data_IF_982854774110
#
_entry.id   IF_982854774110
#
_cell.length_a   1.000
_cell.length_b   1.000
_cell.length_c   1.000
_cell.angle_alpha   90.00
_cell.angle_beta   90.00
_cell.angle_gamma   90.00
#
_symmetry.space_group_name_H-M   'P 1'
#
loop_
_entity.id
_entity.type
_entity.pdbx_description
1 polymer ?
#
# COMPACT_ATOMS: atom_id res chain seq x y z
N UNK A 1 -22.38 -5.25 66.41
CA UNK A 1 -22.80 -6.48 65.25
C UNK A 1 -21.65 -5.77 64.12
N UNK A 2 -20.72 -6.34 63.88
CA UNK A 2 -19.71 -6.68 62.98
C UNK A 2 -20.31 -6.55 61.72
N UNK A 3 -20.10 -6.18 60.77
CA UNK A 3 -20.39 -6.66 59.10
C UNK A 3 -19.23 -6.01 58.02
N UNK A 4 -18.63 -7.15 57.76
CA UNK A 4 -17.47 -7.01 56.47
C UNK A 4 -18.03 -6.76 55.05
N UNK A 5 -17.31 -5.78 54.54
CA UNK A 5 -17.78 -6.29 52.94
C UNK A 5 -16.53 -6.29 52.05
N UNK A 6 -16.40 -7.44 51.79
CA UNK A 6 -15.18 -8.08 51.13
C UNK A 6 -15.00 -7.15 49.84
N UNK A 7 -13.99 -6.34 49.70
CA UNK A 7 -13.46 -5.99 48.17
C UNK A 7 -13.25 -7.34 47.63
N UNK A 8 -14.02 -7.61 46.48
CA UNK A 8 -13.78 -8.81 45.59
C UNK A 8 -12.35 -7.72 44.65
N UNK A 9 -11.25 -7.77 44.50
CA UNK A 9 -10.54 -7.76 43.20
C UNK A 9 -11.02 -8.43 42.12
N UNK A 10 -11.97 -7.90 41.31
CA UNK A 10 -12.11 -8.42 39.99
C UNK A 10 -10.14 -8.09 38.83
N UNK A 11 -9.57 -8.78 38.55
CA UNK A 11 -8.85 -8.42 37.93
C UNK A 11 -9.36 -7.94 36.52
N UNK A 12 -9.89 -6.64 35.68
CA UNK A 12 -9.85 -5.96 34.64
C UNK A 12 -8.85 -6.24 33.95
N UNK A 13 -9.32 -7.46 32.50
CA UNK A 13 -8.82 -7.58 31.47
C UNK A 13 -8.87 -5.55 31.31
N UNK A 14 -7.17 -5.20 30.85
CA UNK A 14 -7.52 -4.32 30.29
C UNK A 14 -7.90 -4.46 28.81
N UNK A 15 -8.71 -4.55 28.38
CA UNK A 15 -9.27 -4.19 27.08
C UNK A 15 -8.21 -2.68 26.15
N UNK A 16 -7.34 -3.48 25.62
CA UNK A 16 -6.72 -1.84 25.24
C UNK A 16 -7.15 -1.01 23.93
N UNK A 17 -8.17 -0.15 24.06
CA UNK A 17 -8.74 0.41 23.48
C UNK A 17 -8.14 1.30 22.56
N UNK A 18 -7.65 1.11 22.23
CA UNK A 18 -7.01 1.56 20.78
C UNK A 18 -7.99 1.49 19.40
N UNK A 19 -8.35 3.01 18.99
CA UNK A 19 -9.39 3.30 18.01
C UNK A 19 -8.20 3.22 17.11
N UNK A 20 -7.08 2.94 16.98
CA UNK A 20 -5.94 3.52 16.01
C UNK A 20 -4.66 1.84 15.82
N UNK A 21 -5.03 1.35 14.60
CA UNK A 21 -4.18 0.07 14.82
C UNK A 21 -2.63 1.16 13.88
N UNK A 22 -1.84 0.68 14.00
CA UNK A 22 -0.42 0.83 13.02
C UNK A 22 0.13 -0.31 12.65
N UNK A 23 0.48 -0.36 11.27
CA UNK A 23 0.53 -1.57 10.50
C UNK A 23 2.00 -0.51 9.84
N UNK A 24 3.02 -1.27 9.05
CA UNK A 24 4.26 -0.72 8.39
C UNK A 24 3.67 -1.47 6.47
N UNK A 25 4.31 -0.75 5.67
CA UNK A 25 4.31 -0.30 4.61
C UNK A 25 5.97 -1.59 4.42
N UNK A 26 5.66 -2.58 3.69
CA UNK A 26 6.70 -3.86 3.31
C UNK A 26 8.27 -2.89 2.98
N UNK A 27 7.92 -1.45 2.11
CA UNK A 27 9.29 -1.19 1.19
C UNK A 27 9.98 -0.71 2.45
N UNK A 28 9.50 -0.14 3.49
CA UNK A 28 10.18 0.07 4.75
C UNK A 28 11.51 -1.08 5.15
N UNK A 29 11.51 -2.42 5.04
CA UNK A 29 12.12 -2.82 5.03
C UNK A 29 13.54 -3.36 3.98
N UNK A 30 12.95 -2.85 2.88
CA UNK A 30 13.96 -2.67 2.00
C UNK A 30 15.43 -2.18 1.98
N UNK A 31 15.96 -1.32 2.82
CA UNK A 31 17.18 -1.21 3.55
C UNK A 31 17.86 -1.81 3.74
N UNK A 32 19.30 -2.32 2.71
CA UNK A 32 20.27 -3.16 2.59
C UNK A 32 20.43 -3.01 4.48
N UNK A 33 20.91 -2.43 5.02
CA UNK A 33 21.04 -2.63 6.94
C UNK A 33 20.35 -3.29 7.46
N UNK A 34 19.17 -3.22 6.76
CA UNK A 34 18.17 -4.12 8.06
C UNK A 34 18.65 -5.88 8.04
N UNK A 35 18.89 -6.28 6.86
CA UNK A 35 19.39 -7.43 6.60
C UNK A 35 20.78 -7.76 7.19
N UNK A 36 21.67 -7.01 7.62
CA UNK A 36 22.98 -6.55 7.29
C UNK A 36 23.61 -6.44 6.78
N UNK A 37 23.63 -5.87 5.41
CA UNK A 37 24.39 -5.55 4.44
C UNK A 37 24.60 -4.72 4.30
N UNK A 38 25.65 -3.94 3.26
CA UNK A 38 25.92 -2.74 3.33
C UNK A 38 25.42 -2.74 1.46
N UNK A 39 25.43 -1.41 0.80
CA UNK A 39 24.71 -1.25 -0.17
C UNK A 39 23.61 -0.43 -0.75
N UNK A 40 22.78 -0.59 -1.97
CA UNK A 40 21.40 -0.04 -2.75
C UNK A 40 20.62 -0.92 -3.02
N UNK A 41 19.74 -0.66 -3.62
CA UNK A 41 18.88 -2.11 -3.83
C UNK A 41 19.71 -3.05 -4.86
N UNK A 42 20.40 -3.02 -5.44
CA UNK A 42 21.00 -4.22 -5.82
C UNK A 42 21.93 -5.04 -5.42
N UNK A 43 21.89 -4.76 -4.08
CA UNK A 43 22.33 -5.42 -3.34
C UNK A 43 21.19 -6.72 -2.23
N UNK A 44 20.66 -6.24 -2.27
CA UNK A 44 18.77 -6.52 -1.89
C UNK A 44 18.51 -7.50 -3.14
N UNK A 45 18.82 -6.57 -4.24
CA UNK A 45 18.26 -8.18 -5.56
C UNK A 45 19.34 -9.66 -5.46
N UNK A 46 20.20 -8.90 -5.22
CA UNK A 46 21.16 -9.95 -5.20
C UNK A 46 21.27 -11.31 -4.39
N UNK A 47 20.77 -10.40 -2.79
CA UNK A 47 20.50 -11.15 -1.93
C UNK A 47 19.40 -12.36 -2.08
N UNK A 48 18.46 -11.90 -2.10
CA UNK A 48 17.35 -12.45 -2.64
C UNK A 48 17.02 -13.27 -4.02
N UNK A 49 17.77 -13.25 -4.63
CA UNK A 49 18.11 -14.09 -6.08
C UNK A 49 18.89 -15.01 -5.67
N UNK A 50 19.95 -14.99 -4.79
CA UNK A 50 21.24 -15.52 -4.66
C UNK A 50 20.91 -17.05 -3.90
N UNK A 51 19.53 -17.98 -3.95
CA UNK A 51 19.11 -18.69 -3.55
C UNK A 51 19.59 -19.17 -2.30
N UNK A 52 19.99 -18.31 -1.10
CA UNK A 52 19.93 -18.64 0.23
C UNK A 52 19.07 -17.98 0.97
N UNK A 53 18.17 -17.24 0.47
CA UNK A 53 16.46 -16.86 0.69
C UNK A 53 15.47 -17.81 0.61
N UNK A 54 14.74 -18.45 1.28
CA UNK A 54 13.16 -18.95 0.99
C UNK A 54 11.98 -17.86 1.14
N UNK A 55 11.29 -17.97 0.30
CA UNK A 55 9.74 -16.83 0.51
C UNK A 55 9.58 -17.29 2.12
N UNK A 56 9.52 -18.24 2.89
CA UNK A 56 9.56 -18.92 4.57
C UNK A 56 10.03 -18.20 5.00
N UNK A 57 11.62 -18.07 4.70
CA UNK A 57 13.08 -17.65 5.51
C UNK A 57 12.73 -15.72 5.79
N UNK A 58 12.33 -15.21 4.54
CA UNK A 58 11.87 -13.87 4.04
C UNK A 58 10.82 -13.20 5.01
N UNK A 59 9.84 -14.02 4.96
CA UNK A 59 8.57 -14.27 5.32
C UNK A 59 8.80 -14.12 7.46
N UNK A 60 9.03 -15.10 7.80
CA UNK A 60 9.44 -15.47 9.29
C UNK A 60 10.05 -14.34 9.44
N UNK A 61 11.19 -13.90 8.76
CA UNK A 61 12.26 -12.70 9.55
C UNK A 61 10.87 -11.34 9.53
N UNK A 62 10.55 -11.07 8.43
CA UNK A 62 9.85 -9.83 8.16
C UNK A 62 8.73 -9.68 9.47
N UNK A 63 7.70 -11.26 9.71
CA UNK A 63 6.59 -11.17 10.55
C UNK A 63 7.34 -11.21 12.09
N UNK A 64 8.58 -11.46 12.11
CA UNK A 64 9.11 -11.44 13.41
C UNK A 64 9.76 -9.97 14.19
N UNK A 65 10.04 -9.39 12.78
CA UNK A 65 10.65 -7.89 13.18
C UNK A 65 9.46 -7.08 13.06
N UNK A 66 8.09 -6.72 12.12
CA UNK A 66 7.07 -6.59 12.68
C UNK A 66 6.38 -6.58 14.14
N UNK A 67 5.94 -7.79 14.60
CA UNK A 67 6.20 -8.03 15.68
C UNK A 67 6.96 -7.18 17.03
N UNK A 68 8.15 -7.43 16.86
CA UNK A 68 9.05 -7.13 18.02
C UNK A 68 9.45 -5.59 17.87
N UNK A 69 8.96 -5.09 16.63
CA UNK A 69 8.38 -3.38 16.81
C UNK A 69 7.71 -2.68 17.34
N UNK A 70 6.36 -3.77 18.06
CA UNK A 70 5.50 -3.30 18.59
C UNK A 70 4.23 -3.01 17.64
N UNK A 71 4.18 -3.24 15.84
CA UNK A 71 2.79 -3.26 14.90
C UNK A 71 2.03 -4.26 15.40
N UNK A 72 0.56 -3.88 15.02
CA UNK A 72 -0.62 -4.32 14.84
C UNK A 72 -0.43 -5.06 13.66
N UNK A 73 -0.18 -4.81 12.61
CA UNK A 73 0.00 -5.58 11.39
C UNK A 73 0.76 -5.03 10.34
N UNK A 74 0.69 -5.02 9.01
CA UNK A 74 1.64 -4.88 8.00
C UNK A 74 0.51 -4.63 6.43
N UNK A 75 1.66 -3.73 5.43
CA UNK A 75 0.99 -3.70 4.39
C UNK A 75 2.07 -4.77 2.99
N UNK A 76 1.20 -5.56 2.46
CA UNK A 76 2.15 -6.16 2.00
C UNK A 76 1.94 -4.83 0.47
N UNK A 77 3.34 -5.71 -0.17
CA UNK A 77 3.47 -4.99 -1.75
C UNK A 77 3.91 -5.14 -2.68
N UNK A 78 5.24 -5.08 -3.22
CA UNK A 78 5.97 -6.17 -4.62
C UNK A 78 7.03 -7.53 -3.77
N UNK A 79 7.40 -8.11 -4.80
CA UNK A 79 8.76 -9.22 -4.46
C UNK A 79 9.45 -8.62 -3.87
N UNK A 80 10.18 -9.28 -2.91
CA UNK A 80 9.59 -10.24 -2.36
C UNK A 80 8.93 -10.37 -1.66
N UNK A 81 8.20 -9.42 -1.38
CA UNK A 81 6.67 -8.88 -0.29
C UNK A 81 5.55 -9.14 -0.75
N UNK A 82 5.33 -9.53 -1.89
CA UNK A 82 3.91 -9.87 -2.55
C UNK A 82 3.42 -11.08 -2.18
N UNK A 83 2.22 -10.85 -2.20
CA UNK A 83 0.86 -12.10 -2.17
C UNK A 83 1.49 -13.32 -2.66
N UNK A 84 1.95 -13.90 -3.64
CA UNK A 84 2.50 -14.93 -4.52
C UNK A 84 3.71 -15.47 -3.54
N UNK A 85 4.71 -15.01 -2.92
CA UNK A 85 5.82 -15.30 -1.93
C UNK A 85 4.91 -15.85 -0.45
N UNK A 86 4.24 -14.75 -0.19
CA UNK A 86 3.25 -15.09 0.66
C UNK A 86 2.51 -16.28 0.66
N UNK A 87 1.87 -16.80 -0.43
CA UNK A 87 1.41 -17.80 -0.91
C UNK A 87 2.60 -19.35 -1.01
N UNK A 88 3.02 -18.69 -1.45
CA UNK A 88 4.70 -19.63 -1.48
C UNK A 88 5.35 -20.59 -0.35
N UNK A 89 5.57 -19.15 0.51
CA UNK A 89 5.90 -19.49 2.22
C UNK A 89 5.18 -20.46 2.90
N UNK A 90 3.59 -19.73 2.57
CA UNK A 90 2.63 -20.84 3.93
C UNK A 90 1.60 -21.60 3.16
N UNK A 91 1.95 -22.22 1.70
CA UNK A 91 1.18 -23.06 1.06
C UNK A 91 -0.03 -22.07 0.16
N UNK A 92 -0.65 -21.34 1.24
CA UNK A 92 -2.14 -21.00 0.75
C UNK A 92 -2.29 -19.21 1.55
N UNK A 93 -3.66 -18.61 0.46
CA UNK A 93 -3.66 -16.93 1.72
C UNK A 93 -4.31 -17.45 2.89
N UNK A 94 -4.92 -18.41 3.45
CA UNK A 94 -5.28 -18.58 4.26
C UNK A 94 -4.20 -19.32 5.32
N UNK A 95 -3.07 -20.02 4.92
CA UNK A 95 -1.47 -20.49 5.79
C UNK A 95 -1.27 -19.29 5.80
N UNK A 96 -0.56 -17.92 5.19
CA UNK A 96 -0.39 -16.67 5.49
C UNK A 96 -1.10 -16.16 6.66
N UNK A 97 -2.53 -15.99 6.19
CA UNK A 97 -3.35 -15.42 7.66
C UNK A 97 -3.34 -16.36 9.02
N UNK A 98 -3.06 -17.67 8.75
CA UNK A 98 -2.87 -17.80 9.89
C UNK A 98 -1.33 -17.62 10.53
N UNK A 99 -0.16 -17.74 9.51
CA UNK A 99 1.36 -17.00 10.19
C UNK A 99 1.17 -15.74 11.05
N UNK A 100 0.00 -14.80 10.27
CA UNK A 100 -0.21 -13.79 10.34
C UNK A 100 -0.74 -13.62 12.27
N UNK A 101 -1.64 -14.07 12.21
CA UNK A 101 -2.07 -14.10 13.59
C UNK A 101 -1.37 -14.83 14.55
N UNK A 102 -0.66 -16.19 14.34
CA UNK A 102 0.55 -16.94 15.19
C UNK A 102 1.78 -15.37 15.73
N UNK A 103 1.44 -14.32 15.02
CA UNK A 103 2.93 -13.04 15.21
C UNK A 103 1.85 -12.23 15.87
N UNK A 104 0.42 -11.97 16.20
CA UNK A 104 -0.24 -11.29 16.94
C UNK A 104 -0.49 -9.92 15.78
N UNK A 105 0.14 -10.15 14.63
CA UNK A 105 -0.14 -9.29 13.58
C UNK A 105 -1.71 -9.61 12.67
N UNK A 106 -2.17 -8.19 12.02
CA UNK A 106 -2.91 -7.77 10.78
C UNK A 106 -2.55 -7.84 9.62
N UNK A 107 -2.94 -7.99 8.39
CA UNK A 107 -2.92 -7.77 7.11
C UNK A 107 -3.91 -6.45 7.23
N UNK A 108 -3.13 -5.45 6.99
CA UNK A 108 -4.01 -4.11 6.85
C UNK A 108 -4.61 -3.39 5.50
N UNK A 109 -3.83 -4.04 4.55
CA UNK A 109 -3.59 -3.35 2.63
C UNK A 109 -2.61 -4.20 2.29
N UNK A 110 -2.88 -4.20 0.87
CA UNK A 110 -2.41 -4.39 0.05
C UNK A 110 -2.00 -3.47 -1.12
N UNK A 111 -0.27 -3.21 -1.32
CA UNK A 111 0.37 -2.31 -2.55
C UNK A 111 0.13 -2.42 -4.08
N UNK A 112 -0.88 -2.36 -5.16
CA UNK A 112 -1.16 -2.89 -6.27
C UNK A 112 0.00 -2.66 -6.95
N UNK A 113 1.11 -3.53 -7.44
CA UNK A 113 1.84 -2.80 -8.37
C UNK A 113 0.99 -2.88 -10.03
N UNK A 114 1.52 -2.42 -10.85
CA UNK A 114 0.82 -2.48 -12.13
C UNK A 114 1.84 -3.44 -13.33
N UNK A 115 3.29 -3.76 -12.46
CA UNK A 115 3.58 -4.50 -13.06
C UNK A 115 3.36 -5.82 -13.40
N UNK A 116 2.98 -5.92 -15.22
CA UNK A 116 2.95 -7.27 -15.49
C UNK A 116 3.87 -8.31 -15.04
N UNK A 117 3.28 -9.78 -13.94
CA UNK A 117 3.87 -10.85 -13.81
C UNK A 117 4.80 -11.37 -14.82
N UNK A 118 5.89 -11.93 -14.55
CA UNK A 118 7.25 -12.04 -15.59
C UNK A 118 7.56 -11.40 -16.37
N UNK A 119 7.55 -10.51 -16.41
CA UNK A 119 7.88 -9.33 -17.20
C UNK A 119 8.60 -7.91 -16.81
N UNK A 120 9.00 -6.76 -17.40
CA UNK A 120 9.73 -5.80 -16.39
C UNK A 120 8.78 -4.64 -17.40
N UNK A 121 7.55 -4.97 -17.81
CA UNK A 121 6.62 -3.94 -18.12
C UNK A 121 5.65 -3.51 -17.17
N UNK A 122 5.18 -1.91 -17.33
CA UNK A 122 4.16 -1.73 -16.73
C UNK A 122 2.84 -1.85 -17.62
N UNK A 123 1.72 -1.92 -16.99
CA UNK A 123 0.66 -2.64 -17.58
C UNK A 123 -0.33 -1.12 -17.92
N UNK A 124 -0.45 -0.41 -19.07
CA UNK A 124 -1.24 0.45 -19.87
C UNK A 124 -2.69 0.15 -18.89
N UNK A 125 -3.21 1.75 -18.70
CA UNK A 125 -4.68 1.87 -18.28
C UNK A 125 -5.29 1.59 -19.10
N UNK A 126 -4.75 2.37 -20.50
CA UNK A 126 -6.01 3.02 -21.72
C UNK A 126 -5.55 1.68 -22.48
N UNK A 127 -4.78 0.49 -22.41
CA UNK A 127 -4.99 -0.36 -23.13
C UNK A 127 -5.52 -1.72 -22.76
N UNK A 128 -6.59 -2.12 -23.69
CA UNK A 128 -8.07 -3.01 -23.65
C UNK A 128 -6.97 -4.67 -23.33
N UNK A 129 -5.91 -4.65 -23.87
CA UNK A 129 -5.27 -6.19 -23.49
C UNK A 129 -4.99 -6.07 -21.69
N UNK A 130 -4.13 -5.16 -21.82
CA UNK A 130 -4.07 -4.69 -20.30
C UNK A 130 -4.89 -4.44 -19.13
N UNK A 131 -6.03 -4.09 -19.05
CA UNK A 131 -7.41 -3.86 -18.74
C UNK A 131 -7.59 -4.82 -18.39
N UNK A 132 -7.80 -6.03 -19.34
CA UNK A 132 -8.19 -6.99 -18.84
C UNK A 132 -7.58 -7.85 -17.97
N UNK A 133 -6.01 -7.98 -17.92
CA UNK A 133 -4.73 -7.93 -16.65
C UNK A 133 -5.17 -7.12 -15.39
N UNK A 134 -5.43 -5.99 -15.89
CA UNK A 134 -5.90 -4.76 -14.50
C UNK A 134 -6.70 -5.88 -13.38
N UNK A 135 -7.54 -5.97 -14.40
CA UNK A 135 -9.20 -6.34 -13.46
C UNK A 135 -8.46 -7.73 -13.27
N UNK A 136 -8.09 -8.79 -13.43
CA UNK A 136 -7.85 -9.94 -12.99
C UNK A 136 -7.16 -9.78 -11.96
N UNK A 137 -5.75 -9.30 -12.10
CA UNK A 137 -4.83 -8.87 -11.05
C UNK A 137 -5.76 -8.39 -9.78
N UNK A 138 -6.69 -7.26 -10.23
CA UNK A 138 -6.95 -6.52 -8.68
C UNK A 138 -7.53 -7.44 -8.28
N UNK A 139 -8.89 -8.19 -9.10
CA UNK A 139 -9.72 -9.44 -8.48
C UNK A 139 -9.05 -10.63 -7.56
N UNK A 140 -7.94 -11.03 -8.17
CA UNK A 140 -7.30 -12.20 -7.27
C UNK A 140 -6.48 -11.58 -6.46
N UNK A 141 -5.84 -10.42 -6.21
CA UNK A 141 -5.41 -9.78 -5.04
C UNK A 141 -6.66 -9.27 -4.45
N UNK A 142 -7.26 -9.00 -4.41
CA UNK A 142 -8.58 -8.54 -3.44
C UNK A 142 -9.25 -9.92 -2.62
N UNK A 143 -9.14 -11.24 -3.72
CA UNK A 143 -9.60 -12.49 -2.76
C UNK A 143 -8.51 -13.13 -2.08
N UNK A 144 -6.95 -12.73 -2.14
CA UNK A 144 -6.39 -12.92 -1.23
C UNK A 144 -6.18 -12.13 0.03
N UNK A 145 -6.27 -10.86 -0.31
CA UNK A 145 -6.67 -9.59 0.84
C UNK A 145 -7.60 -10.61 1.60
N UNK A 146 -8.92 -10.09 1.36
CA UNK A 146 -9.96 -10.47 1.52
C UNK A 146 -10.08 -12.22 2.44
N UNK A 147 -8.60 -12.84 2.46
CA UNK A 147 -9.07 -13.95 3.03
C UNK A 147 -7.81 -14.70 4.21
N UNK A 148 -7.18 -13.06 3.90
CA UNK A 148 -6.28 -13.06 5.06
C UNK A 148 -7.02 -11.51 6.14
N UNK A 149 -8.78 -11.06 6.01
CA UNK A 149 -8.67 -10.13 6.83
C UNK A 149 -8.80 -8.37 6.07
N UNK A 150 -7.90 -8.70 5.12
CA UNK A 150 -8.05 -7.16 4.53
C UNK A 150 -8.48 -6.40 4.04
N UNK A 151 -9.35 -5.35 4.02
CA UNK A 151 -10.70 -4.89 3.18
C UNK A 151 -9.55 -3.93 2.12
N UNK A 152 -8.33 -3.75 2.27
CA UNK A 152 -8.06 -2.24 0.74
C UNK A 152 -6.80 -2.76 0.56
N UNK A 153 -6.90 -2.46 -1.19
CA UNK A 153 -6.01 -2.54 -1.60
C UNK A 153 -5.54 -0.81 -2.29
N UNK A 154 -4.42 -0.81 -2.48
CA UNK A 154 -3.80 0.60 -2.70
C UNK A 154 -3.61 0.70 -4.37
N UNK A 155 -3.67 1.83 -4.90
CA UNK A 155 -3.38 1.67 -6.11
C UNK A 155 -2.60 3.22 -6.51
N UNK A 156 -1.41 3.39 -7.06
CA UNK A 156 -0.89 4.38 -7.64
C UNK A 156 -0.93 4.13 -9.43
N UNK A 157 -1.10 5.27 -9.60
CA UNK A 157 -1.24 5.54 -11.23
C UNK A 157 0.04 5.64 -11.84
N UNK A 158 0.38 5.54 -12.99
CA UNK A 158 1.11 5.81 -14.19
C UNK A 158 1.97 6.89 -13.96
N UNK A 159 3.68 6.90 -14.21
CA UNK A 159 4.31 8.10 -14.63
C UNK A 159 3.61 9.06 -15.45
N UNK A 160 3.49 10.72 -15.31
CA UNK A 160 3.37 11.09 -15.89
C UNK A 160 3.90 10.92 -17.63
N UNK A 161 5.36 10.71 -17.51
CA UNK A 161 6.29 10.60 -18.50
C UNK A 161 7.25 9.58 -18.46
N UNK A 162 8.41 10.62 -17.34
CA UNK A 162 9.51 9.74 -16.72
C UNK A 162 9.77 10.40 -15.58
N UNK A 163 10.61 9.93 -14.92
CA UNK A 163 11.15 10.74 -13.63
C UNK A 163 11.64 12.09 -13.52
N UNK A 164 12.54 12.11 -14.71
CA UNK A 164 13.10 13.42 -14.89
C UNK A 164 12.87 14.34 -16.11
N UNK A 165 11.30 13.82 -16.41
CA UNK A 165 10.64 14.69 -17.71
C UNK A 165 10.38 16.32 -17.33
N UNK A 166 10.95 17.23 -18.48
CA UNK A 166 10.65 18.39 -18.28
C UNK A 166 10.53 19.18 -19.67
N UNK A 167 9.16 19.87 -19.44
CA UNK A 167 8.39 19.84 -18.48
C UNK A 167 7.81 18.83 -18.30
N UNK A 168 7.39 18.64 -16.56
CA UNK A 168 6.51 17.55 -16.60
C UNK A 168 5.46 17.36 -17.50
N UNK A 169 4.45 16.38 -17.79
CA UNK A 169 3.09 16.24 -18.87
C UNK A 169 2.20 16.80 -17.95
N UNK A 170 1.11 17.90 -18.17
CA UNK A 170 0.28 18.18 -17.79
C UNK A 170 -0.81 17.29 -17.82
N UNK A 171 -1.74 16.45 -16.48
CA UNK A 171 -2.92 15.74 -16.96
C UNK A 171 -4.61 16.31 -16.58
N UNK A 172 -4.36 16.22 -18.17
CA UNK A 172 -5.49 16.67 -18.68
C UNK A 172 -7.01 15.93 -18.52
N UNK A 173 -8.13 16.12 -18.77
CA UNK A 173 -9.63 15.22 -18.76
C UNK A 173 -9.37 14.24 -19.57
N UNK A 174 -9.11 14.65 -20.72
CA UNK A 174 -8.38 13.87 -22.32
C UNK A 174 -7.48 12.94 -21.70
N UNK A 175 -6.03 12.81 -20.79
CA UNK A 175 -5.66 11.85 -20.25
C UNK A 175 -6.05 11.20 -19.37
N UNK A 176 -6.88 11.54 -18.24
CA UNK A 176 -7.20 11.02 -17.00
C UNK A 176 -8.54 9.81 -17.19
N UNK A 177 -9.62 10.56 -17.81
CA UNK A 177 -11.12 9.81 -18.06
C UNK A 177 -10.68 8.43 -17.91
N UNK A 178 -9.94 8.02 -19.47
CA UNK A 178 -9.68 6.71 -19.60
C UNK A 178 -9.04 6.06 -18.66
N UNK A 179 -8.21 5.98 -17.77
CA UNK A 179 -7.42 5.68 -16.34
C UNK A 179 -8.57 5.60 -15.81
N UNK A 180 -9.82 6.57 -15.77
CA UNK A 180 -10.49 6.66 -14.69
C UNK A 180 -11.88 5.70 -15.06
N UNK A 181 -11.88 5.65 -16.09
CA UNK A 181 -12.46 4.34 -16.27
C UNK A 181 -12.22 2.65 -16.08
N UNK A 182 -11.40 2.78 -16.01
CA UNK A 182 -10.27 1.32 -15.40
C UNK A 182 -10.40 0.97 -14.47
N UNK A 183 -9.70 2.19 -13.61
CA UNK A 183 -10.25 2.23 -12.46
C UNK A 183 -11.60 2.05 -11.73
N UNK A 184 -12.68 2.64 -12.28
CA UNK A 184 -13.79 1.96 -12.02
C UNK A 184 -13.90 0.62 -12.03
N UNK A 185 -13.90 0.10 -13.48
CA UNK A 185 -13.65 -1.45 -13.41
C UNK A 185 -13.08 -1.98 -12.54
N UNK A 186 -11.68 -2.12 -12.32
CA UNK A 186 -11.06 -2.45 -11.36
C UNK A 186 -11.57 -2.49 -10.12
N UNK A 187 -12.06 -1.77 -8.88
CA UNK A 187 -12.73 -1.60 -8.20
C UNK A 187 -14.08 -2.41 -8.00
N UNK A 188 -14.96 -2.04 -8.99
CA UNK A 188 -15.97 -2.89 -9.39
C UNK A 188 -15.90 -4.59 -9.00
N UNK A 189 -14.30 -4.73 -9.74
CA UNK A 189 -14.14 -6.40 -9.39
C UNK A 189 -13.70 -6.54 -8.23
N UNK A 190 -12.72 -5.40 -7.18
CA UNK A 190 -12.26 -5.55 -6.03
C UNK A 190 -13.57 -5.81 -5.09
N UNK A 191 -14.55 -4.88 -5.45
CA UNK A 191 -15.62 -4.82 -4.31
C UNK A 191 -16.51 -6.02 -4.22
N UNK A 192 -16.09 -7.19 -5.82
CA UNK A 192 -17.00 -8.65 -5.58
C UNK A 192 -16.42 -9.51 -4.52
N UNK A 193 -15.20 -8.96 -4.11
CA UNK A 193 -13.86 -9.75 -2.82
C UNK A 193 -14.71 -8.96 -1.29
N UNK A 194 -15.53 -7.86 -1.46
CA UNK A 194 -15.46 -7.12 -0.31
C UNK A 194 -14.03 -6.14 0.00
N UNK A 195 -13.27 -6.22 -1.18
CA UNK A 195 -11.79 -4.91 -0.62
C UNK A 195 -11.98 -4.01 -1.55
N UNK A 196 -11.90 -2.90 -1.10
CA UNK A 196 -12.22 -0.92 -1.36
C UNK A 196 -10.54 -0.46 -1.84
N UNK A 197 -11.18 -0.59 -3.29
CA UNK A 197 -9.97 -0.06 -3.92
C UNK A 197 -9.65 1.68 -4.01
N UNK A 198 -8.28 2.15 -3.76
CA UNK A 198 -8.46 3.30 -3.31
C UNK A 198 -7.18 4.13 -3.69
N UNK A 199 -7.14 5.05 -4.21
CA UNK A 199 -5.87 5.55 -4.77
C UNK A 199 -4.44 6.69 -4.13
N UNK A 200 -3.68 5.92 -4.07
CA UNK A 200 -2.57 6.35 -3.11
C UNK A 200 -1.89 7.29 -4.03
N UNK A 201 -1.46 8.81 -3.72
CA UNK A 201 -0.62 9.20 -4.09
C UNK A 201 0.78 9.36 -4.44
N UNK A 202 1.38 9.42 -5.44
CA UNK A 202 3.36 9.21 -5.81
C UNK A 202 3.67 10.24 -6.20
N UNK A 203 4.97 10.69 -5.81
CA UNK A 203 5.35 11.95 -6.31
C UNK A 203 5.75 11.96 -8.08
N UNK A 204 5.66 10.87 -9.09
CA UNK A 204 6.09 10.89 -10.65
C UNK A 204 4.72 10.92 -10.78
N UNK A 205 3.66 10.45 -10.42
CA UNK A 205 2.47 9.67 -11.02
C UNK A 205 1.51 10.94 -11.40
N UNK A 206 0.29 10.23 -12.13
CA UNK A 206 -0.35 11.33 -12.41
C UNK A 206 -1.50 11.58 -11.24
N UNK A 207 -1.00 10.78 -10.09
CA UNK A 207 -1.84 10.98 -8.86
C UNK A 207 -1.45 11.60 -7.96
N UNK A 208 -0.88 12.67 -8.27
CA UNK A 208 0.52 13.59 -7.39
C UNK A 208 0.21 14.87 -6.50
N UNK A 209 -0.27 16.16 -6.99
CA UNK A 209 -0.79 17.12 -6.39
C UNK A 209 -2.32 17.51 -6.27
N UNK A 210 -2.97 18.29 -5.59
CA UNK A 210 -4.09 18.75 -4.79
C UNK A 210 -5.22 18.53 -6.31
N UNK A 211 -4.91 19.16 -7.36
CA UNK A 211 -5.84 19.26 -8.54
C UNK A 211 -5.78 17.94 -9.50
N UNK A 212 -4.42 17.10 -9.53
CA UNK A 212 -5.20 15.84 -10.04
C UNK A 212 -5.85 15.12 -9.35
N UNK A 213 -5.42 15.24 -7.89
CA UNK A 213 -6.50 14.17 -6.86
C UNK A 213 -8.10 15.12 -6.89
N UNK A 214 -8.10 15.87 -6.91
CA UNK A 214 -9.40 16.35 -7.65
C UNK A 214 -9.88 16.27 -8.66
N UNK A 215 -8.97 15.92 -9.84
CA UNK A 215 -9.57 15.47 -11.05
C UNK A 215 -10.00 14.22 -11.11
N UNK A 216 -9.36 13.36 -10.36
CA UNK A 216 -9.17 11.35 -10.47
C UNK A 216 -10.37 11.42 -9.49
N UNK A 217 -10.60 12.08 -8.39
CA UNK A 217 -11.61 12.23 -7.17
C UNK A 217 -12.85 12.47 -8.31
N UNK A 218 -13.70 13.19 -9.13
CA UNK A 218 -14.10 13.63 -9.99
C UNK A 218 -14.69 12.82 -11.13
N UNK A 219 -13.56 12.00 -11.56
CA UNK A 219 -13.80 11.33 -12.84
C UNK A 219 -14.05 9.71 -12.00
N UNK A 220 -14.14 9.52 -10.89
CA UNK A 220 -14.39 7.98 -10.61
C UNK A 220 -15.81 8.05 -9.85
N UNK A 221 -16.17 6.83 -9.63
CA UNK A 221 -17.39 6.95 -8.59
C UNK A 221 -16.79 6.37 -7.27
N UNK A 222 -17.57 7.47 -6.45
CA UNK A 222 -17.35 7.47 -4.86
C UNK A 222 -17.80 6.40 -4.34
N UNK A 223 -18.54 5.40 -4.92
CA UNK A 223 -19.05 4.39 -4.41
C UNK A 223 -18.15 2.84 -4.68
N UNK A 224 -17.44 3.48 -5.33
CA UNK A 224 -16.51 2.51 -5.78
C UNK A 224 -14.82 2.58 -5.18
N UNK A 225 -14.50 4.01 -5.59
CA UNK A 225 -13.37 4.13 -5.48
C UNK A 225 -12.95 4.95 -4.68
N UNK A 226 -11.76 4.90 -3.84
CA UNK A 226 -11.41 5.64 -2.17
C UNK A 226 -10.05 6.29 -2.72
N UNK A 227 -9.73 6.43 -1.21
CA UNK A 227 -8.58 7.93 -1.42
C UNK A 227 -8.04 6.86 0.05
N UNK A 228 -6.66 6.55 -0.30
CA UNK A 228 -5.69 6.57 0.53
C UNK A 228 -4.59 7.58 1.01
N UNK A 229 -4.92 8.89 1.78
CA UNK A 229 -4.51 9.96 2.09
C UNK A 229 -2.75 9.46 2.35
N UNK A 230 -1.63 10.01 1.78
CA UNK A 230 -0.03 10.23 2.27
C UNK A 230 0.08 11.74 2.21
N UNK A 231 0.92 12.13 3.18
CA UNK A 231 1.11 13.38 4.08
C UNK A 231 2.14 13.68 3.42
N UNK A 232 2.88 12.94 3.79
CA UNK A 232 4.53 13.41 2.85
C UNK A 232 4.29 13.58 1.05
N UNK A 233 3.91 12.99 0.75
CA UNK A 233 3.43 12.74 -0.47
C UNK A 233 3.06 14.05 -1.71
N UNK A 234 1.73 14.20 -0.81
CA UNK A 234 1.05 15.78 -0.99
C UNK A 234 1.80 16.46 -0.79
N UNK A 235 2.69 16.75 0.74
CA UNK A 235 2.96 18.05 0.95
C UNK A 235 4.85 17.96 0.20
N UNK A 236 5.15 16.98 0.13
CA UNK A 236 6.79 16.97 -1.52
C UNK A 236 5.67 17.77 -2.93
N UNK A 237 4.84 17.53 -3.08
CA UNK A 237 4.19 17.91 -4.01
C UNK A 237 3.38 19.38 -3.89
N UNK A 238 3.55 19.95 -3.05
CA UNK A 238 3.32 21.45 -2.64
C UNK A 238 1.90 21.52 -2.47
N UNK A 239 1.23 20.29 -2.02
CA UNK A 239 0.09 20.46 -1.63
C UNK A 239 -0.52 20.55 -0.09
N UNK A 240 -1.53 20.85 0.19
CA UNK A 240 -1.95 21.02 1.70
C UNK A 240 -3.01 19.57 1.88
N UNK A 241 -1.96 18.69 2.92
CA UNK A 241 -2.85 17.03 2.88
C UNK A 241 -3.91 17.39 3.52
N UNK A 242 -3.83 18.48 4.95
CA UNK A 242 -5.20 18.22 5.36
C UNK A 242 -6.63 18.68 4.46
N UNK A 243 -6.85 19.95 3.51
CA UNK A 243 -7.09 20.54 2.98
C UNK A 243 -7.70 19.33 1.89
N UNK A 244 -6.87 18.12 0.95
CA UNK A 244 -7.10 17.48 0.63
C UNK A 244 -8.33 16.38 1.28
N UNK A 245 -7.70 15.96 2.41
CA UNK A 245 -8.18 14.90 3.34
C UNK A 245 -9.74 15.14 3.46
N UNK A 246 -9.48 16.77 4.04
CA UNK A 246 -11.21 16.96 4.26
C UNK A 246 -12.00 17.00 2.63
N UNK A 247 -12.06 17.43 1.83
CA UNK A 247 -12.39 17.14 0.80
C UNK A 247 -13.06 16.30 0.51
N UNK A 248 -12.00 15.09 0.47
CA UNK A 248 -12.32 13.64 0.24
C UNK A 248 -12.47 13.29 1.29
N UNK A 249 -13.26 13.09 2.44
CA UNK A 249 -12.75 12.55 3.97
C UNK A 249 -14.13 11.18 4.14
N UNK A 250 -15.30 10.90 3.21
CA UNK A 250 -15.90 10.14 2.82
C UNK A 250 -15.51 8.99 1.75
N UNK A 251 -14.60 9.51 1.36
CA UNK A 251 -13.91 8.69 0.45
C UNK A 251 -12.06 7.87 1.10
N UNK A 252 -12.17 7.97 2.45
CA UNK A 252 -11.04 7.73 2.76
C UNK A 252 -11.27 6.13 3.70
N UNK A 253 -10.21 5.21 3.34
CA UNK A 253 -9.86 3.94 3.58
C UNK A 253 -8.89 3.60 4.75
N UNK A 254 -7.76 3.75 4.58
CA UNK A 254 -6.65 3.97 5.19
C UNK A 254 -5.77 4.94 4.98
N UNK A 255 -4.77 5.37 6.31
CA UNK A 255 -3.81 6.13 5.50
C UNK A 255 -2.49 5.66 5.69
N UNK A 256 -1.57 6.35 4.92
CA UNK A 256 -0.19 6.34 5.13
C UNK A 256 0.18 7.42 5.54
N UNK A 257 0.81 7.24 6.63
CA UNK A 257 1.27 8.50 7.38
C UNK A 257 2.99 8.90 7.28
N UNK A 258 3.40 9.49 6.56
CA UNK A 258 5.14 9.91 6.28
C UNK A 258 5.08 11.07 6.24
N UNK A 259 6.61 11.71 7.06
CA UNK A 259 6.60 12.85 7.09
C UNK A 259 7.50 13.68 6.08
N UNK A 260 7.46 15.14 5.66
CA UNK A 260 8.06 15.40 4.66
C UNK A 260 7.74 16.91 5.52
N UNK A 261 9.56 17.69 5.18
CA UNK A 261 9.62 18.87 5.53
C UNK A 261 9.40 20.42 4.44
N UNK A 262 8.86 20.00 3.94
CA UNK A 262 7.98 20.78 2.62
C UNK A 262 7.63 20.50 1.14
N UNK A 263 7.65 21.27 0.03
CA UNK A 263 7.69 20.76 -1.29
C UNK A 263 9.43 20.37 -1.67
N UNK A 264 9.32 19.16 -2.31
CA UNK A 264 10.45 19.37 -3.23
C UNK A 264 10.80 20.23 -4.22
N UNK A 265 11.56 20.98 -3.55
CA UNK A 265 12.58 21.89 -4.60
C UNK A 265 12.52 21.44 -6.07
N UNK A 266 12.29 22.78 -6.67
CA UNK A 266 11.99 22.24 -8.98
C UNK A 266 13.09 22.04 -9.51
N UNK A 267 14.42 22.18 -8.34
CA UNK A 267 15.77 21.83 -8.99
C UNK A 267 16.74 20.94 -8.80
N UNK A 268 16.03 19.90 -7.77
CA UNK A 268 16.51 18.96 -7.05
C UNK A 268 16.83 17.80 -8.41
N UNK A 269 18.30 17.64 -8.56
CA UNK A 269 18.52 16.47 -9.96
C UNK A 269 18.33 15.27 -9.03
N UNK A 270 17.42 14.74 -9.66
CA UNK A 270 17.01 13.15 -9.53
C UNK A 270 18.00 12.26 -10.62
N UNK A 271 18.87 11.85 -9.47
CA UNK A 271 20.17 10.77 -10.06
C UNK A 271 20.24 9.73 -9.20
N UNK A 272 21.06 9.04 -9.14
CA UNK A 272 21.30 8.13 -8.22
C UNK A 272 21.73 8.40 -6.99
N UNK A 273 22.21 9.47 -6.94
CA UNK A 273 22.64 10.03 -5.07
C UNK A 273 21.40 10.30 -3.92
N UNK A 274 20.06 10.67 -4.58
CA UNK A 274 18.70 10.43 -4.12
C UNK A 274 18.11 9.29 -3.98
#
# INVERSE_FOLDING_TARGET
MKSSSSAYYREGYMVNSRNIKFATDLVTFYDPKFWGMSGGMDALRTLFSSGGWTPLRFWNHILTSAKEAGLDGIEITFPPGDWHSAEAAYGSAAGFAQALTDHGLELCSGYFSNRIPGTNREADFTDPADQTHLLQMAAGYAEFLATCGADSLLVSLPLRTSRNASPPRFVDLATAAPIADTLNRMAAATLQQGVKLALHPEAFSMFRNSRDVDLFMLLTDPSYVFLCPDTAQFTVAGSDPLAITERHKDRLTITHWKDATGAAPADVPIDETI
#
